data_IF_951297345980
#
_entry.id   IF_951297345980
#
_cell.length_a   1.000
_cell.length_b   1.000
_cell.length_c   1.000
_cell.angle_alpha   90.00
_cell.angle_beta   90.00
_cell.angle_gamma   90.00
#
_symmetry.space_group_name_H-M   'P 1'
#
loop_
_entity.id
_entity.type
_entity.pdbx_description
1 polymer ?
#
# COMPACT_ATOMS: atom_id res chain seq x y z
N UNK A 1 -12.70 25.22 -35.14
CA UNK A 1 -11.45 24.32 -34.32
C UNK A 1 -11.03 25.62 -33.18
N UNK A 2 -11.66 25.22 -32.37
CA UNK A 2 -11.70 26.52 -31.09
C UNK A 2 -11.73 25.87 -29.78
N UNK A 3 -11.16 26.65 -28.93
CA UNK A 3 -10.78 26.45 -27.49
C UNK A 3 -11.73 25.27 -26.54
N UNK A 4 -13.04 24.86 -27.22
CA UNK A 4 -13.79 24.26 -26.15
C UNK A 4 -12.99 22.76 -26.89
N UNK A 5 -12.76 22.74 -28.02
CA UNK A 5 -12.23 21.47 -29.00
C UNK A 5 -10.81 20.97 -27.94
N UNK A 6 -10.31 21.73 -27.71
CA UNK A 6 -8.81 21.67 -27.00
C UNK A 6 -9.23 21.80 -25.65
N UNK A 7 -9.67 21.66 -24.73
CA UNK A 7 -10.07 21.57 -23.46
C UNK A 7 -10.92 20.25 -23.14
N UNK A 8 -11.32 19.90 -24.17
CA UNK A 8 -12.00 18.86 -23.93
C UNK A 8 -11.16 17.59 -24.48
N UNK A 9 -10.05 17.74 -24.97
CA UNK A 9 -9.22 17.04 -25.83
C UNK A 9 -8.09 16.91 -24.41
N UNK A 10 -8.26 18.08 -24.11
CA UNK A 10 -6.96 17.79 -22.31
C UNK A 10 -7.35 17.36 -21.67
N UNK A 11 -9.02 17.61 -21.18
CA UNK A 11 -9.53 16.66 -19.62
C UNK A 11 -10.01 15.02 -20.19
N UNK A 12 -9.90 14.74 -21.35
CA UNK A 12 -10.01 13.19 -21.56
C UNK A 12 -8.81 12.56 -21.83
N UNK A 13 -7.66 14.06 -22.57
CA UNK A 13 -6.42 12.47 -22.01
C UNK A 13 -5.97 12.64 -21.06
N UNK A 14 -6.26 13.77 -19.88
CA UNK A 14 -5.88 13.45 -18.63
C UNK A 14 -6.66 12.92 -17.76
N UNK A 15 -8.28 12.29 -17.78
CA UNK A 15 -9.07 11.24 -17.21
C UNK A 15 -8.45 10.24 -17.76
N UNK A 16 -8.69 9.68 -18.91
CA UNK A 16 -7.91 8.61 -19.69
C UNK A 16 -6.78 8.02 -19.24
N UNK A 17 -5.62 8.63 -18.75
CA UNK A 17 -4.33 8.56 -18.91
C UNK A 17 -4.10 8.39 -17.34
N UNK A 18 -4.53 9.36 -16.36
CA UNK A 18 -4.99 9.03 -14.81
C UNK A 18 -5.61 7.44 -14.97
N UNK A 19 -6.45 6.67 -15.19
CA UNK A 19 -6.86 5.78 -15.22
C UNK A 19 -5.99 4.91 -16.05
N UNK A 20 -5.65 4.99 -17.44
CA UNK A 20 -5.08 4.07 -17.49
C UNK A 20 -3.79 3.27 -16.85
N UNK A 21 -2.93 4.35 -16.63
CA UNK A 21 -1.75 4.34 -15.90
C UNK A 21 -1.80 3.84 -14.24
N UNK A 22 -2.59 4.38 -13.75
CA UNK A 22 -2.81 3.89 -12.30
C UNK A 22 -3.45 2.30 -12.06
N UNK A 23 -4.43 2.09 -13.31
CA UNK A 23 -4.83 0.25 -13.61
C UNK A 23 -3.67 -0.52 -13.85
N UNK A 24 -2.73 0.11 -14.96
CA UNK A 24 -1.71 -0.69 -15.21
C UNK A 24 -0.74 -0.73 -14.40
N UNK A 25 -0.66 0.29 -13.34
CA UNK A 25 0.61 0.09 -12.14
C UNK A 25 -0.19 -0.95 -11.13
N UNK A 26 -1.10 -1.27 -10.89
CA UNK A 26 -1.86 -2.15 -10.10
C UNK A 26 -1.94 -2.94 -10.34
N UNK A 27 -1.97 -3.58 -11.47
CA UNK A 27 -2.04 -5.06 -12.20
C UNK A 27 -0.56 -5.37 -12.20
N UNK A 28 0.39 -4.65 -12.50
CA UNK A 28 2.16 -4.93 -12.58
C UNK A 28 2.35 -4.81 -11.41
N UNK A 29 1.98 -3.79 -10.44
CA UNK A 29 2.23 -4.69 -8.96
C UNK A 29 1.59 -5.76 -8.31
N UNK A 30 0.51 -5.96 -9.05
CA UNK A 30 0.02 -7.09 -8.20
C UNK A 30 0.20 -8.39 -9.12
N UNK A 31 0.31 -8.34 -10.14
CA UNK A 31 0.86 -9.38 -10.53
C UNK A 31 2.03 -9.74 -10.30
N UNK A 32 3.47 -8.96 -9.68
CA UNK A 32 4.64 -9.33 -9.55
C UNK A 32 4.34 -9.76 -8.02
N UNK A 33 3.39 -8.88 -7.58
CA UNK A 33 3.27 -9.32 -5.79
C UNK A 33 2.62 -10.77 -5.87
N UNK A 34 1.64 -11.42 -6.75
CA UNK A 34 1.21 -12.27 -6.50
C UNK A 34 2.68 -13.67 -7.26
N UNK A 35 2.97 -13.08 -8.20
CA UNK A 35 4.18 -13.67 -8.07
C UNK A 35 5.61 -14.16 -7.32
N UNK A 36 5.73 -13.39 -6.93
CA UNK A 36 6.77 -13.54 -5.60
C UNK A 36 6.19 -14.09 -4.29
N UNK A 37 5.14 -13.89 -3.96
CA UNK A 37 4.36 -14.48 -2.73
C UNK A 37 3.32 -15.64 -3.07
N UNK A 38 2.88 -16.18 -4.37
CA UNK A 38 2.14 -17.01 -4.55
C UNK A 38 1.01 -17.32 -3.64
N UNK A 39 0.86 -16.07 -2.80
CA UNK A 39 -0.46 -16.16 -2.32
C UNK A 39 -1.34 -14.83 -2.30
N UNK A 40 -3.04 -15.36 -3.06
CA UNK A 40 -3.59 -13.98 -3.15
C UNK A 40 -3.77 -12.99 -1.93
N UNK A 41 -3.83 -13.49 -0.77
CA UNK A 41 -4.37 -12.43 0.36
C UNK A 41 -2.98 -11.60 0.90
N UNK A 42 -1.37 -12.41 0.13
CA UNK A 42 -0.36 -11.56 0.99
C UNK A 42 -0.07 -10.57 -0.19
N UNK A 43 -0.50 -11.08 -1.34
CA UNK A 43 -0.50 -10.06 -2.12
C UNK A 43 -1.15 -8.88 -2.82
N UNK A 44 -2.15 -9.28 -2.24
CA UNK A 44 -3.53 -7.94 -2.10
C UNK A 44 -3.29 -7.17 -0.75
N UNK A 45 -2.63 -7.63 0.32
CA UNK A 45 -2.78 -7.15 1.80
C UNK A 45 -1.80 -5.57 1.97
N UNK A 46 -1.04 -5.26 0.68
CA UNK A 46 0.02 -4.72 0.30
C UNK A 46 -1.04 -3.53 -0.25
N UNK A 47 -1.35 -3.53 -1.20
CA UNK A 47 -2.34 -3.09 -2.26
C UNK A 47 -3.48 -2.16 -1.69
N UNK A 48 -3.82 -3.00 -0.60
CA UNK A 48 -5.56 -2.65 -0.41
C UNK A 48 -5.41 -1.13 0.40
N UNK A 49 -4.89 -0.76 1.31
CA UNK A 49 -3.94 0.84 2.25
C UNK A 49 -3.83 1.36 1.38
N UNK A 50 -3.24 1.37 0.20
CA UNK A 50 -2.64 1.80 -0.68
C UNK A 50 -3.66 2.32 -1.77
N UNK A 51 -4.68 1.99 -2.52
CA UNK A 51 -5.79 2.14 -2.98
C UNK A 51 -6.66 3.23 -1.87
N UNK A 52 -6.82 2.99 -0.60
CA UNK A 52 -7.32 4.04 0.06
C UNK A 52 -6.77 5.41 -0.17
N UNK A 53 -5.29 5.05 0.15
CA UNK A 53 -4.61 6.68 -0.12
C UNK A 53 -4.85 7.04 -1.16
N UNK A 54 -5.04 6.31 -2.47
CA UNK A 54 -4.88 7.40 -3.73
C UNK A 54 -6.80 7.57 -4.12
N UNK A 55 -7.79 6.79 -3.42
CA UNK A 55 -8.82 7.52 -3.09
C UNK A 55 -8.80 8.92 -2.46
N UNK A 56 -8.06 9.32 -0.66
CA UNK A 56 -8.18 9.87 -0.07
C UNK A 56 -7.30 11.27 -0.82
N UNK A 57 -6.02 11.09 -1.75
CA UNK A 57 -5.50 11.83 -2.20
C UNK A 57 -6.00 12.63 -3.30
N UNK A 58 -6.98 12.00 -4.45
CA UNK A 58 -7.95 12.41 -4.70
C UNK A 58 -9.30 13.23 -4.58
N UNK A 59 -9.68 13.16 -3.22
CA UNK A 59 -10.39 13.91 -2.64
C UNK A 59 -9.84 15.38 -2.02
N UNK A 60 -8.22 14.84 -1.76
CA UNK A 60 -7.91 16.06 -1.16
C UNK A 60 -7.53 17.11 -2.20
N UNK A 61 -7.28 16.66 -3.37
CA UNK A 61 -6.92 17.62 -4.89
C UNK A 61 -8.19 18.05 -5.36
N UNK A 62 -9.26 17.56 -4.97
CA UNK A 62 -10.96 18.30 -4.85
C UNK A 62 -11.14 19.44 -4.13
N UNK A 63 -11.11 19.00 -2.70
CA UNK A 63 -11.20 20.34 -2.11
C UNK A 63 -9.71 21.37 -1.74
N UNK A 64 -8.52 21.18 -2.37
CA UNK A 64 -7.47 22.39 -2.68
C UNK A 64 -7.98 22.90 -3.92
N UNK A 65 -8.93 23.37 -4.86
CA UNK A 65 -9.31 23.49 -5.82
C UNK A 65 -8.11 22.85 -6.69
N UNK A 66 -7.59 21.97 -7.09
CA UNK A 66 -5.64 22.00 -7.76
C UNK A 66 -6.89 21.39 -8.92
N UNK A 67 -5.84 21.80 -10.08
CA UNK A 67 -6.05 21.57 -11.56
C UNK A 67 -5.63 20.49 -11.46
N UNK A 68 -6.05 18.74 -12.39
CA UNK A 68 -5.60 18.09 -12.97
C UNK A 68 -4.45 18.50 -13.61
N UNK A 69 -3.22 17.50 -13.78
CA UNK A 69 -2.63 17.56 -14.41
C UNK A 69 -2.07 16.37 -15.19
N UNK A 70 -0.96 16.23 -16.35
CA UNK A 70 -0.85 15.15 -16.68
C UNK A 70 0.26 14.35 -15.69
N UNK A 71 1.13 15.38 -14.69
CA UNK A 71 1.64 14.85 -13.57
C UNK A 71 0.93 14.63 -12.92
N UNK A 72 -0.52 14.87 -12.35
CA UNK A 72 -1.05 14.40 -11.38
C UNK A 72 -1.68 13.28 -11.50
N UNK A 73 -1.91 12.58 -13.11
CA UNK A 73 -2.35 11.57 -13.78
C UNK A 73 -1.45 10.46 -13.25
N UNK A 74 -0.62 10.51 -13.02
CA UNK A 74 0.69 9.38 -12.47
C UNK A 74 0.96 9.08 -11.26
N UNK A 75 -0.06 9.71 -10.21
CA UNK A 75 0.20 9.97 -8.63
C UNK A 75 -0.30 9.00 -8.04
N UNK A 76 -1.36 8.46 -9.24
CA UNK A 76 -1.89 6.98 -8.46
C UNK A 76 -0.88 5.49 -8.19
N UNK A 77 -0.15 5.37 -9.76
CA UNK A 77 1.08 4.49 -9.68
C UNK A 77 2.12 4.76 -8.47
N UNK A 78 2.62 6.19 -8.12
CA UNK A 78 3.42 6.44 -7.54
C UNK A 78 3.33 6.05 -6.39
N UNK A 79 2.02 6.47 -5.90
CA UNK A 79 1.47 5.90 -4.55
C UNK A 79 1.28 4.53 -4.40
N UNK A 80 1.07 4.04 -5.08
CA UNK A 80 1.19 2.30 -5.13
C UNK A 80 2.51 1.96 -5.24
N UNK A 81 3.24 2.50 -6.37
CA UNK A 81 4.96 1.82 -6.33
C UNK A 81 5.42 2.08 -4.93
N UNK A 82 5.55 3.26 -4.31
CA UNK A 82 6.52 3.74 -3.20
C UNK A 82 5.37 3.03 -1.72
N UNK A 83 4.35 3.39 -1.82
CA UNK A 83 3.46 2.96 -0.90
C UNK A 83 3.68 1.45 -0.51
N UNK A 84 3.35 0.55 -1.29
CA UNK A 84 3.31 -0.67 -1.51
C UNK A 84 4.88 -1.32 -0.72
N UNK A 85 5.78 -0.71 -1.61
CA UNK A 85 7.11 -1.02 -0.69
C UNK A 85 7.34 -1.06 0.63
N UNK A 86 7.08 0.37 1.19
CA UNK A 86 6.98 0.52 2.66
C UNK A 86 6.05 -1.12 3.24
N UNK A 87 5.40 -0.94 2.66
CA UNK A 87 4.16 -2.72 2.86
C UNK A 87 4.82 -3.79 3.03
N UNK A 88 5.56 -4.16 1.81
CA UNK A 88 6.48 -5.14 1.75
C UNK A 88 7.62 -5.26 3.01
N UNK A 89 8.23 -4.20 2.90
CA UNK A 89 9.19 -4.21 3.75
C UNK A 89 9.12 -4.94 5.18
N UNK A 90 7.80 -3.75 6.04
CA UNK A 90 7.36 -4.13 6.48
C UNK A 90 6.39 -5.53 6.87
N UNK A 91 6.10 -6.18 5.99
CA UNK A 91 5.59 -7.44 5.64
C UNK A 91 6.72 -8.80 6.27
N UNK A 92 7.77 -8.59 4.91
CA UNK A 92 8.79 -9.74 5.02
C UNK A 92 9.58 -9.40 6.30
N UNK A 93 9.85 -8.48 6.89
CA UNK A 93 10.44 -8.71 8.50
C UNK A 93 9.49 -9.36 9.38
N UNK A 94 8.32 -8.80 9.30
CA UNK A 94 7.42 -9.41 10.26
C UNK A 94 7.05 -10.97 10.16
N UNK A 95 7.07 -11.57 8.95
CA UNK A 95 6.90 -13.20 8.62
C UNK A 95 8.39 -13.42 8.97
N UNK A 96 9.36 -12.83 8.63
CA UNK A 96 10.82 -13.15 9.12
C UNK A 96 11.05 -13.68 10.18
N UNK A 97 10.59 -12.79 11.46
CA UNK A 97 10.12 -12.55 12.72
C UNK A 97 9.39 -13.53 13.44
N UNK A 98 8.48 -13.49 12.94
CA UNK A 98 7.17 -14.59 13.52
C UNK A 98 7.32 -16.14 13.04
N UNK A 99 8.05 -16.95 11.98
CA UNK A 99 8.90 -18.08 11.64
C UNK A 99 9.96 -18.04 12.41
N UNK A 100 10.91 -17.46 13.30
CA UNK A 100 12.20 -17.32 14.17
C UNK A 100 11.19 -17.57 15.38
N UNK A 101 10.30 -16.68 16.08
CA UNK A 101 9.49 -16.80 17.42
C UNK A 101 8.47 -17.62 18.02
N UNK A 102 7.54 -17.43 16.66
CA UNK A 102 5.97 -18.35 16.97
C UNK A 102 4.94 -17.47 17.59
N UNK A 103 5.56 -16.29 18.01
CA UNK A 103 4.32 -15.42 18.44
C UNK A 103 4.18 -14.20 17.49
N UNK A 104 3.07 -13.99 16.86
CA UNK A 104 2.72 -12.93 16.50
C UNK A 104 2.83 -11.53 16.90
N UNK A 105 2.45 -11.33 18.45
CA UNK A 105 2.94 -10.16 18.96
C UNK A 105 4.22 -9.53 19.02
N UNK A 106 5.07 -11.15 19.50
CA UNK A 106 6.33 -10.22 20.02
C UNK A 106 7.29 -10.19 18.46
N UNK A 107 6.80 -11.04 17.32
CA UNK A 107 7.56 -10.62 15.68
C UNK A 107 6.78 -9.24 15.64
N UNK A 108 5.72 -9.27 16.43
CA UNK A 108 5.51 -7.32 15.23
C UNK A 108 6.28 -6.67 16.17
N UNK A 109 6.36 -6.47 17.59
CA UNK A 109 7.38 -5.43 19.02
C UNK A 109 8.73 -5.50 18.13
N UNK A 110 9.23 -6.53 17.68
CA UNK A 110 10.16 -6.61 17.11
C UNK A 110 10.55 -5.87 15.51
N UNK A 111 9.81 -6.28 14.52
CA UNK A 111 9.74 -6.11 13.68
C UNK A 111 9.79 -4.58 13.34
N UNK A 112 8.57 -3.85 13.91
CA UNK A 112 8.60 -2.67 13.93
C UNK A 112 9.87 -1.71 14.60
N UNK A 113 10.06 -2.19 15.47
CA UNK A 113 11.50 -2.03 16.17
C UNK A 113 12.76 -1.69 15.33
N UNK A 114 13.04 -2.70 14.63
CA UNK A 114 14.12 -2.65 14.14
C UNK A 114 14.18 -2.20 12.40
N UNK A 115 12.72 -2.32 11.89
CA UNK A 115 13.01 -1.64 10.33
C UNK A 115 11.89 -0.47 10.77
N UNK A 116 11.13 0.00 11.55
CA UNK A 116 10.19 1.31 11.76
C UNK A 116 11.22 1.97 11.65
N UNK A 117 12.15 2.88 12.31
CA UNK A 117 13.49 3.98 11.61
C UNK A 117 14.03 3.74 10.07
N UNK A 118 13.96 2.75 9.39
CA UNK A 118 14.87 2.18 8.20
C UNK A 118 13.60 3.02 7.11
N UNK A 119 12.48 2.54 7.58
CA UNK A 119 11.21 2.84 6.69
C UNK A 119 11.21 4.32 6.96
N UNK A 120 11.17 5.21 7.89
CA UNK A 120 11.10 6.34 8.66
C UNK A 120 11.69 7.03 7.82
N UNK A 121 13.07 6.70 7.74
CA UNK A 121 14.45 7.00 7.19
C UNK A 121 14.37 7.67 5.54
N UNK A 122 13.64 6.45 5.01
CA UNK A 122 13.49 6.18 3.66
C UNK A 122 12.22 7.09 2.86
N UNK A 123 11.15 7.00 3.68
CA UNK A 123 10.31 8.05 3.57
C UNK A 123 10.72 9.79 4.17
N UNK A 124 11.54 9.43 4.76
CA UNK A 124 12.11 11.28 4.61
C UNK A 124 13.06 11.54 3.72
N UNK A 125 13.52 10.28 2.87
CA UNK A 125 14.43 10.82 1.90
C UNK A 125 13.23 10.81 0.50
N UNK A 126 12.48 10.51 0.40
CA UNK A 126 11.39 10.11 -0.73
C UNK A 126 10.18 11.66 -0.59
N UNK A 127 10.30 12.11 0.78
CA UNK A 127 9.75 13.42 1.42
C UNK A 127 10.66 14.94 0.94
N UNK A 128 11.82 14.48 0.99
CA UNK A 128 12.71 15.48 0.90
C UNK A 128 12.88 15.57 -1.29
N UNK A 129 12.99 14.31 -1.70
CA UNK A 129 13.52 14.43 -3.00
C UNK A 129 12.35 14.84 -3.92
N UNK A 130 11.10 14.95 -3.51
CA UNK A 130 9.52 15.50 -4.50
C UNK A 130 9.41 16.77 -3.35
N UNK A 131 9.90 17.05 -2.52
CA UNK A 131 9.59 18.31 -1.57
C UNK A 131 11.15 19.13 -2.47
N UNK A 132 11.60 19.03 -3.09
CA UNK A 132 12.32 20.12 -4.07
C UNK A 132 12.19 20.26 -4.86
N UNK A 133 10.96 19.75 -5.24
CA UNK A 133 9.70 20.41 -6.71
C UNK A 133 8.96 21.36 -6.04
N UNK A 134 8.71 21.65 -4.79
CA UNK A 134 8.18 22.63 -4.30
C UNK A 134 8.96 24.15 -4.38
N UNK A 135 9.64 23.69 -4.80
CA UNK A 135 10.69 25.01 -4.87
C UNK A 135 10.97 25.49 -6.56
N UNK A 136 10.18 24.82 -7.80
CA UNK A 136 9.86 25.24 -9.05
C UNK A 136 9.21 26.71 -8.69
N UNK A 137 9.84 27.20 -9.79
CA UNK A 137 8.55 28.46 -10.37
C UNK A 137 7.38 28.73 -11.25
N UNK A 138 7.41 26.95 -11.50
CA UNK A 138 6.32 26.60 -12.61
C UNK A 138 4.99 25.62 -11.64
N UNK A 139 3.97 26.21 -11.53
CA UNK A 139 3.13 26.17 -10.46
C UNK A 139 2.33 24.15 -11.07
N UNK A 140 2.25 24.23 -11.96
CA UNK A 140 2.09 22.36 -12.29
C UNK A 140 3.23 21.52 -11.63
N UNK A 141 4.71 22.01 -11.21
CA UNK A 141 5.62 21.56 -11.17
C UNK A 141 5.64 21.46 -9.49
N UNK A 142 5.32 22.58 -8.59
CA UNK A 142 5.09 23.12 -7.36
C UNK A 142 3.93 21.99 -6.89
N UNK A 143 2.98 22.35 -7.35
CA UNK A 143 1.33 21.38 -6.92
C UNK A 143 1.64 20.29 -6.84
N UNK A 144 2.23 19.13 -7.88
CA UNK A 144 3.33 18.56 -8.05
C UNK A 144 3.84 17.76 -6.62
N UNK A 145 4.72 18.37 -6.38
CA UNK A 145 5.72 18.23 -5.63
C UNK A 145 4.71 18.10 -4.37
N UNK A 146 3.83 19.44 -3.90
CA UNK A 146 3.15 19.28 -2.68
C UNK A 146 2.16 18.24 -2.77
N UNK A 147 1.45 17.69 -3.46
CA UNK A 147 0.78 16.53 -3.39
C UNK A 147 1.14 15.46 -3.30
N UNK A 148 2.48 15.09 -3.87
CA UNK A 148 3.48 13.71 -3.78
C UNK A 148 4.39 13.95 -2.65
N UNK A 149 4.48 15.05 -2.44
CA UNK A 149 5.16 15.12 -0.09
C UNK A 149 3.53 14.42 0.66
N UNK A 150 2.86 15.09 0.77
CA UNK A 150 1.33 14.51 1.24
C UNK A 150 1.35 12.94 0.95
N UNK A 151 1.22 12.79 -0.21
CA UNK A 151 1.14 11.65 -0.44
C UNK A 151 1.75 10.66 0.43
N UNK A 152 3.71 10.30 0.47
CA UNK A 152 4.35 10.25 0.70
C UNK A 152 3.95 9.88 1.93
N UNK A 153 3.89 10.60 3.32
CA UNK A 153 3.10 10.93 3.78
C UNK A 153 2.27 10.18 5.00
N UNK A 154 1.23 10.48 3.29
CA UNK A 154 -0.13 9.29 4.18
C UNK A 154 0.11 7.99 3.78
N UNK A 155 1.05 7.49 3.21
CA UNK A 155 1.57 5.97 2.68
C UNK A 155 2.32 5.03 3.49
N UNK A 156 3.09 6.35 4.65
CA UNK A 156 3.71 6.29 5.70
C UNK A 156 2.66 6.02 6.73
N UNK A 157 2.46 6.81 6.73
CA UNK A 157 1.35 6.80 8.08
C UNK A 157 -0.14 5.73 7.91
N UNK A 158 -0.18 5.46 7.13
CA UNK A 158 -1.03 4.24 6.50
C UNK A 158 -0.12 2.99 6.73
N UNK A 159 0.83 2.75 6.07
CA UNK A 159 1.48 1.77 6.82
C UNK A 159 1.91 1.48 8.15
N UNK A 160 2.45 2.48 8.84
CA UNK A 160 2.06 2.18 10.06
C UNK A 160 1.03 1.80 10.96
N UNK A 161 -0.26 1.65 10.54
CA UNK A 161 -1.36 2.17 11.30
C UNK A 161 -2.10 0.93 10.74
N UNK A 162 -3.20 1.34 9.38
CA UNK A 162 -3.80 0.68 8.85
C UNK A 162 -3.24 -0.87 8.33
N UNK A 163 -2.23 -0.74 7.46
CA UNK A 163 -1.85 -2.22 7.50
C UNK A 163 -1.14 -2.92 8.43
N UNK A 164 -0.51 -2.16 9.42
CA UNK A 164 0.24 -3.16 10.57
C UNK A 164 -1.02 -3.83 10.99
N UNK A 165 -2.21 -3.25 11.61
CA UNK A 165 -3.82 -3.88 11.88
C UNK A 165 -3.93 -4.41 11.38
N UNK A 166 -4.08 -4.80 9.64
CA UNK A 166 -5.03 -5.45 8.81
C UNK A 166 -3.71 -6.99 8.85
N UNK A 167 -2.46 -6.38 8.39
CA UNK A 167 -1.86 -7.89 8.70
C UNK A 167 -1.45 -8.49 10.40
N UNK A 168 -1.53 -7.76 11.16
CA UNK A 168 -1.87 -8.83 12.55
C UNK A 168 -3.18 -9.13 12.86
N UNK A 169 -4.34 -8.33 12.12
CA UNK A 169 -5.28 -9.12 12.65
C UNK A 169 -5.75 -10.42 11.58
N UNK A 170 -5.07 -10.27 10.60
CA UNK A 170 -5.34 -11.46 9.34
C UNK A 170 -4.37 -12.74 10.04
N UNK A 171 -3.23 -12.64 10.59
CA UNK A 171 -2.18 -13.36 10.95
C UNK A 171 -2.86 -14.75 12.23
N UNK A 172 -3.08 -13.43 12.94
CA UNK A 172 -3.72 -14.11 14.66
C UNK A 172 -5.03 -14.71 14.19
N UNK A 173 -6.07 -14.06 13.28
CA UNK A 173 -6.87 -14.87 12.50
C UNK A 173 -6.60 -16.35 11.91
N UNK A 174 -5.03 -16.30 10.99
CA UNK A 174 -5.05 -17.67 10.51
C UNK A 174 -4.50 -18.47 11.32
N UNK A 175 -3.66 -18.56 12.87
CA UNK A 175 -3.43 -19.44 13.91
C UNK A 175 -4.47 -19.86 14.88
N UNK A 176 -5.78 -18.95 15.12
CA UNK A 176 -6.86 -19.44 15.73
C UNK A 176 -7.63 -20.21 14.84
N UNK A 177 -7.84 -19.95 13.32
CA UNK A 177 -8.02 -21.44 12.57
C UNK A 177 -7.57 -22.53 12.54
N UNK A 178 -6.18 -22.68 12.20
CA UNK A 178 -5.40 -23.66 12.48
C UNK A 178 -5.37 -24.32 13.83
N UNK A 179 -5.47 -23.94 14.92
CA UNK A 179 -5.90 -24.23 16.13
C UNK A 179 -7.49 -25.11 16.18
N UNK A 180 -7.84 -24.64 15.80
CA UNK A 180 -9.63 -24.71 15.86
C UNK A 180 -9.35 -26.67 14.72
N UNK A 181 -8.79 -26.34 13.74
CA UNK A 181 -8.60 -27.34 12.91
C UNK A 181 -7.87 -28.47 13.55
N UNK A 182 -6.82 -28.31 14.46
CA UNK A 182 -6.21 -29.02 14.87
C UNK A 182 -6.53 -29.85 16.15
N UNK A 183 -7.86 -29.26 16.93
CA UNK A 183 -8.15 -29.66 17.60
C UNK A 183 -9.28 -30.33 17.45
N UNK A 184 -10.25 -29.95 16.52
CA UNK A 184 -10.85 -30.79 15.97
C UNK A 184 -10.66 -32.29 15.21
N UNK A 185 -9.25 -32.18 14.16
CA UNK A 185 -8.16 -33.46 13.89
C UNK A 185 -8.41 -34.32 15.15
N UNK A 186 -7.82 -33.89 16.41
CA UNK A 186 -7.63 -34.92 17.43
C UNK A 186 -9.22 -35.32 17.88
N UNK A 187 -10.23 -34.56 17.99
CA UNK A 187 -11.53 -35.36 18.66
C UNK A 187 -11.77 -36.21 18.01
N UNK A 188 -11.95 -35.92 16.04
CA UNK A 188 -12.22 -36.84 15.18
C UNK A 188 -11.34 -38.07 15.75
N UNK A 189 -10.06 -38.15 15.31
CA UNK A 189 -9.28 -39.36 15.51
C UNK A 189 -9.75 -40.19 17.11
N UNK A 190 -10.14 -39.33 17.76
CA UNK A 190 -10.02 -39.93 19.29
C UNK A 190 -11.62 -40.79 19.38
N UNK A 191 -12.76 -39.92 18.67
CA UNK A 191 -13.83 -40.63 18.27
C UNK A 191 -13.83 -42.23 17.68
N UNK A 192 -13.20 -41.96 16.55
CA UNK A 192 -13.16 -42.95 15.66
C UNK A 192 -12.08 -44.02 16.38
N UNK A 193 -11.25 -44.20 17.34
CA UNK A 193 -10.57 -44.91 17.84
C UNK A 193 -11.58 -45.79 18.94
N UNK A 194 -12.59 -45.10 19.08
CA UNK A 194 -13.18 -45.54 20.14
C UNK A 194 -14.48 -46.49 19.83
N UNK A 195 -15.02 -46.65 18.44
CA UNK A 195 -16.13 -47.00 17.71
C UNK A 195 -14.72 -48.64 17.13
N UNK A 196 -14.03 -48.98 17.11
CA UNK A 196 -13.25 -50.14 16.94
C UNK A 196 -12.94 -51.00 18.25
#
# INVERSE_FOLDING_TARGET
>A
TGDPVVMTTVITALTTGRTEMTLLGLILIFGLLLIIYRDLIKALLPVLPMLVVIGWMGGVMYIADMKYTPLTATLGALILGVGSEYAILMMERFYEELNNIGDPREALRITTRRIGSALMASGLTTVFGFGALIASPFLITNNFGLITVLAVVFALLTTFTVFIVLMFRMEIRRESVNNAKQELMKSLKFINARGE
#
